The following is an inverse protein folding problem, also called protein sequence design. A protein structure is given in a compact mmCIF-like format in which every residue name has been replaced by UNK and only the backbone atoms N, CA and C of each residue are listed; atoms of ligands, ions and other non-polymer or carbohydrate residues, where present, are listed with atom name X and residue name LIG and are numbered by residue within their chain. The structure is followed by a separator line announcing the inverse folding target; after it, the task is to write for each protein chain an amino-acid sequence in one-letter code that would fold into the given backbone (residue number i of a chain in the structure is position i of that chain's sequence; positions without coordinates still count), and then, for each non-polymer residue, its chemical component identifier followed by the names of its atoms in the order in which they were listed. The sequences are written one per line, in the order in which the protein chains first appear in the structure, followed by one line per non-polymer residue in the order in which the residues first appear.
data_IF_520683112258
#
_entry.id   IF_520683112258
#
_cell.length_a   1.000
_cell.length_b   1.000
_cell.length_c   1.000
_cell.angle_alpha   90.00
_cell.angle_beta   90.00
_cell.angle_gamma   90.00
#
_symmetry.space_group_name_H-M   'P 1'
#
loop_
_entity.id
_entity.type
_entity.pdbx_description
1 polymer ?
#
# COMPACT_ATOMS: atom_id res chain seq x y z
N UNK A 1 18.11 7.73 -17.90
CA UNK A 1 18.67 7.89 -16.82
C UNK A 1 17.60 6.39 -15.96
N UNK A 2 17.98 5.33 -15.97
CA UNK A 2 16.68 4.00 -15.49
C UNK A 2 17.18 4.30 -14.10
N UNK A 3 16.27 4.18 -13.35
CA UNK A 3 16.21 4.31 -11.84
C UNK A 3 16.18 2.94 -11.16
N UNK A 4 16.86 1.86 -11.84
CA UNK A 4 16.78 0.36 -11.62
C UNK A 4 17.65 -0.38 -11.15
N UNK A 5 18.99 0.27 -11.04
CA UNK A 5 20.44 -0.87 -10.32
C UNK A 5 20.85 -0.85 -9.40
N UNK A 6 20.44 -0.44 -8.57
CA UNK A 6 21.17 0.15 -7.26
C UNK A 6 20.54 -0.87 -6.02
N UNK A 7 19.19 -1.63 -6.12
CA UNK A 7 19.11 -2.99 -4.89
C UNK A 7 19.03 -4.00 -5.32
N UNK A 8 20.05 -4.71 -4.90
CA UNK A 8 19.93 -6.06 -5.27
C UNK A 8 19.22 -6.75 -4.37
N UNK A 9 18.52 -7.76 -4.13
CA UNK A 9 19.19 -9.71 -3.54
C UNK A 9 18.27 -9.40 -2.15
N UNK A 10 16.75 -9.98 -2.02
CA UNK A 10 16.15 -11.00 -1.76
C UNK A 10 15.05 -11.58 -2.75
N UNK A 11 15.18 -12.68 -3.37
CA UNK A 11 14.21 -13.83 -3.84
C UNK A 11 13.05 -12.96 -4.92
N UNK A 12 13.46 -13.51 -6.32
CA UNK A 12 12.68 -13.84 -7.57
C UNK A 12 11.18 -13.79 -6.81
N UNK A 13 10.24 -12.80 -7.28
CA UNK A 13 8.63 -12.72 -7.35
C UNK A 13 7.64 -11.75 -7.12
N UNK A 14 8.22 -10.42 -7.15
CA UNK A 14 7.64 -9.59 -7.01
C UNK A 14 8.19 -8.08 -6.91
N UNK A 15 7.89 -7.58 -7.98
CA UNK A 15 8.24 -6.09 -8.70
C UNK A 15 7.94 -4.93 -7.57
N UNK A 16 8.17 -5.16 -6.37
CA UNK A 16 7.95 -4.15 -5.47
C UNK A 16 9.16 -2.76 -5.78
N UNK A 17 7.89 -1.92 -5.91
CA UNK A 17 8.32 -0.27 -6.13
C UNK A 17 9.05 -0.23 -4.50
N UNK A 18 9.84 1.42 -4.37
CA UNK A 18 9.99 1.06 -2.88
C UNK A 18 9.02 1.61 -2.31
N UNK A 19 8.27 2.06 -2.73
CA UNK A 19 6.83 2.69 -2.00
C UNK A 19 6.39 1.31 -1.36
N UNK A 20 6.11 0.20 -1.75
CA UNK A 20 5.69 -1.24 -1.60
C UNK A 20 6.40 -1.71 -0.42
N UNK A 21 7.83 -1.98 -0.59
CA UNK A 21 9.17 -1.87 0.17
C UNK A 21 8.86 -1.08 2.03
N UNK A 22 9.03 -0.12 1.57
CA UNK A 22 8.92 0.84 2.51
C UNK A 22 7.28 0.61 3.25
N UNK A 23 6.54 0.67 2.87
CA UNK A 23 4.81 0.00 2.90
C UNK A 23 4.81 -1.25 4.29
N UNK A 24 5.63 -2.48 3.23
CA UNK A 24 6.13 -3.60 4.27
C UNK A 24 6.68 -3.54 5.58
N UNK A 25 7.57 -2.66 5.40
CA UNK A 25 8.77 -2.28 6.42
C UNK A 25 8.39 -1.74 7.20
N UNK A 26 6.75 -0.99 7.36
CA UNK A 26 6.43 0.08 8.13
C UNK A 26 7.38 1.03 8.47
N UNK A 27 8.10 1.77 7.44
CA UNK A 27 8.76 2.64 7.20
C UNK A 27 7.96 4.03 6.59
N UNK A 28 7.54 4.78 7.68
CA UNK A 28 6.76 5.56 8.02
C UNK A 28 7.00 6.75 7.72
N UNK A 29 7.99 7.46 7.82
CA UNK A 29 8.90 8.77 7.26
C UNK A 29 9.22 8.22 5.58
N UNK A 30 9.41 7.30 5.38
CA UNK A 30 9.85 7.19 3.68
C UNK A 30 8.99 7.20 2.99
N UNK A 31 7.88 6.09 3.58
CA UNK A 31 6.54 6.15 2.63
C UNK A 31 5.86 7.78 2.59
N UNK A 32 6.24 8.91 3.73
CA UNK A 32 5.58 10.17 3.32
C UNK A 32 6.99 10.42 2.54
N UNK A 33 8.06 9.91 2.39
CA UNK A 33 8.73 11.41 1.43
C UNK A 33 8.38 10.82 -0.03
N UNK A 34 8.24 9.34 -0.09
CA UNK A 34 8.38 8.62 -1.66
C UNK A 34 6.79 9.30 -1.87
N UNK A 35 5.60 9.00 -1.22
CA UNK A 35 4.17 9.79 -1.73
C UNK A 35 4.34 11.44 -2.10
N UNK A 36 4.87 11.98 -1.20
CA UNK A 36 4.87 13.58 -1.25
C UNK A 36 5.58 13.72 -2.90
N UNK A 37 7.06 13.17 -3.26
CA UNK A 37 7.39 13.12 -4.38
C UNK A 37 6.75 12.88 -5.23
N UNK A 38 5.96 11.52 -5.08
CA UNK A 38 5.16 11.03 -6.52
C UNK A 38 4.05 11.96 -6.73
N UNK A 39 3.45 12.52 -5.72
CA UNK A 39 2.33 13.59 -5.89
C UNK A 39 3.04 15.11 -6.75
N UNK A 40 3.96 15.04 -6.13
CA UNK A 40 4.99 16.95 -6.58
C UNK A 40 5.16 16.35 -8.34
N UNK A 41 5.23 15.11 -8.38
CA UNK A 41 5.40 14.84 -10.10
C UNK A 41 4.08 14.13 -10.83
N UNK A 42 3.33 14.22 -9.99
CA UNK A 42 2.15 13.83 -11.03
C UNK A 42 2.25 12.97 -10.70
N UNK A 43 2.39 11.69 -10.80
CA UNK A 43 2.36 10.28 -10.56
C UNK A 43 1.01 9.75 -9.54
N UNK A 44 0.62 8.64 -10.02
CA UNK A 44 -0.92 8.06 -8.80
C UNK A 44 0.62 6.99 -8.15
N UNK A 45 0.16 7.30 -6.80
CA UNK A 45 0.23 6.34 -5.60
C UNK A 45 -0.13 4.78 -5.76
N UNK A 46 -1.45 4.61 -6.45
CA UNK A 46 -1.91 3.82 -6.81
C UNK A 46 -1.01 2.02 -7.70
N UNK A 47 0.53 2.46 -7.38
CA UNK A 47 1.11 1.84 -7.97
C UNK A 47 0.95 -0.36 -7.87
N UNK A 48 1.32 -0.74 -8.53
CA UNK A 48 0.69 -2.15 -8.55
C UNK A 48 2.45 -2.89 -8.85
N UNK A 49 2.57 -3.94 -7.90
CA UNK A 49 3.55 -5.13 -7.87
C UNK A 49 3.21 -5.96 -8.59
N UNK A 50 3.89 -7.61 -9.09
CA UNK A 50 3.68 -8.31 -9.61
C UNK A 50 2.65 -9.13 -9.14
N UNK A 51 2.14 -9.10 -7.73
CA UNK A 51 1.27 -9.81 -7.33
C UNK A 51 -0.40 -8.68 -7.72
N UNK A 52 0.16 -7.58 -8.19
CA UNK A 52 -0.97 -6.45 -8.20
C UNK A 52 -1.30 -6.07 -7.05
N UNK A 53 -0.83 -6.01 -6.05
CA UNK A 53 -0.59 -5.71 -4.55
C UNK A 53 -0.37 -4.35 -4.92
N UNK A 54 -1.62 -3.13 -4.33
CA UNK A 54 -0.60 -1.34 -4.50
C UNK A 54 0.26 -1.44 -2.93
N UNK A 55 0.71 -0.43 -2.20
CA UNK A 55 1.30 -0.08 -1.83
C UNK A 55 0.10 -0.67 0.18
N UNK A 56 -0.62 -0.04 -0.37
CA UNK A 56 -2.02 0.08 0.66
C UNK A 56 -1.94 -1.50 0.91
N UNK A 57 -2.25 -2.58 -0.53
CA UNK A 57 -2.47 -3.25 0.38
C UNK A 57 -1.05 -4.80 1.20
N UNK A 58 -0.08 -3.88 0.53
CA UNK A 58 0.85 -4.00 1.41
C UNK A 58 1.24 -3.62 3.11
N UNK A 59 0.93 -2.15 3.12
CA UNK A 59 0.66 -1.64 4.42
C UNK A 59 -0.53 -2.58 5.27
N UNK A 60 -1.22 -2.73 4.39
CA UNK A 60 -2.57 -3.26 5.23
C UNK A 60 -2.20 -4.87 5.29
N UNK A 61 -1.72 -6.04 4.93
CA UNK A 61 -1.02 -7.01 4.85
C UNK A 61 -0.36 -7.08 6.19
N UNK A 62 0.77 -5.75 6.29
CA UNK A 62 1.74 -5.83 7.50
C UNK A 62 1.23 -5.40 8.73
N UNK A 63 -0.15 -5.08 8.83
CA UNK A 63 -0.44 -4.83 10.38
C UNK A 63 -0.12 -3.42 10.14
N UNK A 64 0.25 -1.97 9.41
CA UNK A 64 1.12 -0.47 9.68
C UNK A 64 -0.25 0.09 9.77
N UNK A 65 -0.77 0.21 10.57
CA UNK A 65 -2.55 1.24 10.31
C UNK A 65 -1.51 2.43 10.61
N UNK A 66 -0.61 2.89 10.87
CA UNK A 66 0.18 4.33 10.57
C UNK A 66 -0.06 4.71 9.21
N UNK A 67 0.77 3.90 7.93
CA UNK A 67 1.07 3.99 7.24
C UNK A 67 -0.63 4.08 5.99
N UNK A 68 -1.29 2.78 6.62
CA UNK A 68 -2.60 2.88 5.91
C UNK A 68 -3.33 4.15 5.85
N UNK A 69 -3.46 4.06 7.21
CA UNK A 69 -4.10 5.91 7.48
C UNK A 69 -3.45 6.72 6.49
N UNK A 70 -2.49 7.12 6.21
CA UNK A 70 -1.65 8.53 5.70
C UNK A 70 -1.63 8.16 4.02
N UNK A 71 -1.91 6.88 3.46
CA UNK A 71 -1.95 6.35 2.08
C UNK A 71 -3.63 6.78 1.94
N UNK A 72 -4.51 6.35 2.67
CA UNK A 72 -5.92 6.52 2.48
C UNK A 72 -5.85 8.73 2.20
N UNK A 73 -5.39 9.05 3.60
CA UNK A 73 -5.61 10.66 3.41
C UNK A 73 -5.04 11.09 2.55
N UNK A 74 -3.81 10.39 1.39
CA UNK A 74 -3.02 10.86 0.21
C UNK A 74 -4.01 10.30 -0.72
N UNK A 75 -5.05 9.74 -1.14
CA UNK A 75 -5.85 8.94 -2.21
C UNK A 75 -5.60 8.15 -2.44
N UNK A 76 -5.00 7.42 -1.86
CA UNK A 76 -4.99 5.59 -2.17
C UNK A 76 -6.69 4.71 -2.26
N UNK A 77 -6.89 4.58 -3.42
CA UNK A 77 -7.71 3.89 -3.46
C UNK A 77 -8.34 2.03 -2.95
N UNK A 78 -9.13 2.42 -2.02
CA UNK A 78 -9.03 1.33 -1.09
C UNK A 78 -9.64 -0.10 -1.67
N UNK A 79 -10.57 0.01 -3.03
CA UNK A 79 -11.52 -0.88 -3.31
C UNK A 79 -10.53 -1.46 -4.42
N UNK A 80 -9.78 -1.03 -4.88
CA UNK A 80 -8.50 -2.41 -5.87
C UNK A 80 -8.63 -3.22 -4.73
N UNK A 81 -8.69 -4.35 -6.30
CA UNK A 81 -8.20 -6.03 -5.86
C UNK A 81 -6.83 -6.02 -6.49
N UNK A 82 -5.99 -7.22 -5.45
CA UNK A 82 -5.03 -7.36 -6.33
C UNK A 82 -5.30 -8.71 -7.16
N UNK A 83 -4.23 -9.42 -7.59
CA UNK A 83 -4.09 -10.27 -8.53
C UNK A 83 -4.76 -12.01 -7.95
N UNK A 84 -5.11 -12.02 -6.70
CA UNK A 84 -5.75 -13.10 -5.83
C UNK A 84 -7.17 -12.86 -5.40
N UNK A 85 -7.88 -11.61 -6.08
CA UNK A 85 -9.02 -10.87 -6.14
C UNK A 85 -9.38 -10.32 -4.71
N UNK A 86 -8.39 -9.93 -3.97
CA UNK A 86 -8.66 -9.51 -2.82
C UNK A 86 -8.01 -7.90 -2.46
N UNK A 87 -9.11 -7.17 -1.63
CA UNK A 87 -8.92 -5.85 -1.56
C UNK A 87 -7.73 -5.45 -0.09
N UNK A 88 -7.73 -4.62 -0.07
CA UNK A 88 -6.24 -4.19 1.35
C UNK A 88 -7.28 -4.47 2.60
N UNK A 89 -8.86 -4.20 2.57
CA UNK A 89 -9.02 -4.43 4.04
C UNK A 89 -9.56 -6.32 4.10
N UNK A 90 -9.45 -7.01 3.09
CA UNK A 90 -9.52 -8.55 2.78
C UNK A 90 -7.90 -8.72 3.30
N UNK A 91 -6.64 -8.28 2.71
CA UNK A 91 -5.86 -8.87 3.21
C UNK A 91 -5.04 -8.65 4.75
N UNK A 92 -5.59 -7.34 5.44
CA UNK A 92 -5.57 -7.09 7.05
C UNK A 92 -6.64 -8.63 7.62
N UNK A 93 -7.76 -8.50 7.27
CA UNK A 93 -8.29 -9.82 7.43
C UNK A 93 -7.73 -11.15 7.76
N UNK A 94 -7.36 -11.26 7.00
CA UNK A 94 -6.25 -12.56 6.47
C UNK A 94 -5.28 -13.11 7.66
N UNK A 95 -4.51 -11.84 7.82
CA UNK A 95 -3.20 -11.21 8.39
C UNK A 95 -3.61 -11.64 10.17
N UNK A 96 -4.94 -10.88 10.32
CA UNK A 96 -5.61 -10.54 11.42
C UNK A 96 -5.45 -9.53 11.94
N UNK A 97 -5.26 -8.60 11.13
CA UNK A 97 -4.58 -7.17 11.86
C UNK A 97 -6.18 -6.47 11.94
N UNK A 98 -6.42 -6.52 12.62
CA UNK A 98 -8.19 -6.13 13.49
C UNK A 98 -8.15 -4.47 13.02
N UNK A 99 -7.49 -4.04 13.39
CA UNK A 99 -7.66 -2.14 13.94
C UNK A 99 -7.64 -1.75 12.35
N UNK A 100 -6.93 -2.29 11.67
CA UNK A 100 -6.52 -2.00 10.11
C UNK A 100 -7.39 -2.37 9.18
N UNK A 101 -8.26 -3.64 9.42
CA UNK A 101 -9.39 -4.11 8.57
C UNK A 101 -10.56 -3.06 9.11
N UNK A 102 -11.11 -2.88 10.45
CA UNK A 102 -11.74 -2.17 10.74
C UNK A 102 -11.60 -0.48 10.27
N UNK A 103 -10.58 0.09 10.48
CA UNK A 103 -10.27 1.21 9.52
C UNK A 103 -10.84 1.51 8.31
N UNK A 104 -10.10 0.17 7.58
CA UNK A 104 -10.17 0.86 5.97
C UNK A 104 -11.62 0.04 5.52
N UNK A 105 -12.08 -0.78 6.46
CA UNK A 105 -14.30 -1.00 6.20
C UNK A 105 -14.76 0.09 6.48
N UNK A 106 -14.27 1.32 7.67
CA UNK A 106 -14.91 2.56 7.85
C UNK A 106 -15.13 3.54 6.33
N UNK A 107 -13.50 2.99 5.97
CA UNK A 107 -13.52 4.25 4.54
C UNK A 107 -14.69 3.82 3.53
N UNK A 108 -14.63 2.37 3.42
CA UNK A 108 -15.45 1.68 2.41
C UNK A 108 -17.45 1.90 2.90
N UNK A 109 -17.13 2.04 3.87
CA UNK A 109 -18.82 2.24 4.40
C UNK A 109 -18.95 3.52 4.66
N UNK A 110 -18.42 4.76 3.86
CA UNK A 110 -19.20 6.42 3.93
C UNK A 110 -20.59 6.19 2.81
N UNK A 111 -21.35 5.40 3.25
CA UNK A 111 -23.00 4.94 2.52
C UNK A 111 -23.12 5.99 3.44
N UNK A 112 -23.54 7.34 2.92
CA UNK A 112 -24.58 8.40 3.51
C UNK A 112 -26.00 7.82 3.79
N UNK A 113 -26.67 8.22 4.66
CA UNK A 113 -27.61 8.18 5.93
C UNK A 113 -28.41 9.38 4.40
#
# INVERSE_FOLDING_TARGET
MKFTDGLLYLGHAYENSPLHIAAIKGHVAMVQDIVSKMIGDGKDINVINQAGDTPLHCAARAGHLSIVRYLVEQGADVSLKNKAGHTAVQCAQQEGHKEVAFFLASCHTNVGV
#
